data_IF_615694737212
#
_entry.id   IF_615694737212
#
_cell.length_a   1.000
_cell.length_b   1.000
_cell.length_c   1.000
_cell.angle_alpha   90.00
_cell.angle_beta   90.00
_cell.angle_gamma   90.00
#
_symmetry.space_group_name_H-M   'P 1'
#
loop_
_entity.id
_entity.type
_entity.pdbx_description
1 polymer ?
#
# COMPACT_ATOMS: atom_id res chain seq x y z
N UNK A 1 19.24 21.13 11.36
CA UNK A 1 18.35 21.94 10.36
C UNK A 1 18.40 21.26 8.91
N UNK A 2 19.51 20.60 8.45
CA UNK A 2 19.40 20.13 6.95
C UNK A 2 18.86 18.93 7.07
N UNK A 3 19.19 17.84 8.24
CA UNK A 3 18.61 16.60 8.34
C UNK A 3 17.06 16.63 8.39
N UNK A 4 16.72 17.72 9.42
CA UNK A 4 15.09 17.75 9.61
C UNK A 4 14.52 18.04 8.19
N UNK A 5 15.03 18.89 7.63
CA UNK A 5 14.35 19.22 6.10
C UNK A 5 13.98 17.69 5.15
N UNK A 6 15.29 17.31 5.21
CA UNK A 6 15.23 16.09 4.13
C UNK A 6 14.88 14.62 5.14
N UNK A 7 14.28 14.70 6.29
CA UNK A 7 13.48 13.80 6.64
C UNK A 7 11.84 14.24 6.28
N UNK A 8 11.34 15.56 6.59
CA UNK A 8 10.87 16.34 5.88
C UNK A 8 10.08 15.72 4.40
N UNK A 9 10.83 15.84 3.66
CA UNK A 9 10.68 15.61 1.86
C UNK A 9 10.58 13.85 1.95
N UNK A 10 11.13 13.08 3.24
CA UNK A 10 10.87 11.08 2.74
C UNK A 10 9.55 11.31 3.30
N UNK A 11 8.73 11.56 4.24
CA UNK A 11 7.69 11.65 4.95
C UNK A 11 6.85 12.26 4.09
N UNK A 12 7.04 13.82 3.19
CA UNK A 12 6.30 13.99 2.10
C UNK A 12 6.01 12.77 0.99
N UNK A 13 6.85 12.22 0.48
CA UNK A 13 7.23 10.78 -0.23
C UNK A 13 6.36 9.53 -0.16
N UNK A 14 6.57 9.29 1.27
CA UNK A 14 5.41 8.27 1.76
C UNK A 14 3.99 8.25 2.33
N UNK A 15 3.87 10.13 2.07
CA UNK A 15 2.47 10.22 2.15
C UNK A 15 1.86 10.03 0.92
N UNK A 16 2.65 10.46 0.15
CA UNK A 16 1.84 10.70 -1.72
C UNK A 16 2.01 8.81 -2.05
N UNK A 17 2.44 8.10 -1.77
CA UNK A 17 2.51 6.68 -1.86
C UNK A 17 1.09 6.47 -1.32
N UNK A 18 0.76 6.35 0.03
CA UNK A 18 0.01 6.12 1.15
C UNK A 18 -1.16 6.67 0.44
N UNK A 19 -1.24 8.25 -0.11
CA UNK A 19 -2.37 8.75 -0.27
C UNK A 19 -3.13 8.12 -2.20
N UNK A 20 -2.06 8.07 -3.01
CA UNK A 20 -2.46 7.01 -3.74
C UNK A 20 -2.78 5.88 -3.58
N UNK A 21 -2.70 5.05 -3.37
CA UNK A 21 -2.84 3.23 -2.36
C UNK A 21 -3.99 3.39 -2.04
N UNK A 22 -4.50 4.22 -0.99
CA UNK A 22 -5.63 4.72 -0.41
C UNK A 22 -6.59 5.42 -1.48
N UNK A 23 -6.33 6.13 -2.32
CA UNK A 23 -7.45 6.29 -3.66
C UNK A 23 -7.88 5.27 -4.20
N UNK A 24 -7.12 3.95 -4.68
CA UNK A 24 -7.55 3.17 -5.32
C UNK A 24 -8.20 1.88 -4.86
N UNK A 25 -8.63 2.37 -2.61
CA UNK A 25 -9.70 1.30 -2.64
C UNK A 25 -10.64 2.01 -1.92
N UNK A 26 -10.75 3.44 -2.58
CA UNK A 26 -11.66 4.25 -1.38
C UNK A 26 -12.74 4.53 -2.24
N UNK A 27 -13.98 3.54 -2.13
CA UNK A 27 -15.60 3.84 -2.62
C UNK A 27 -16.23 4.78 -2.73
N UNK A 28 -16.53 5.21 -3.91
CA UNK A 28 -17.56 6.13 -4.21
C UNK A 28 -18.86 5.92 -4.79
N UNK A 29 -19.80 5.33 -4.20
CA UNK A 29 -20.80 5.20 -4.24
C UNK A 29 -21.45 5.81 -5.53
N UNK A 30 -21.69 4.62 -6.90
CA UNK A 30 -22.30 4.89 -8.06
C UNK A 30 -23.23 4.41 -8.36
N UNK A 31 -24.58 4.36 -8.34
CA UNK A 31 -25.57 3.54 -8.50
C UNK A 31 -25.38 2.60 -9.41
N UNK A 32 -25.58 3.07 -10.76
CA UNK A 32 -25.54 2.30 -11.90
C UNK A 32 -24.17 1.42 -11.72
N UNK A 33 -23.08 1.26 -11.48
CA UNK A 33 -21.84 0.53 -11.29
C UNK A 33 -22.13 -0.02 -10.96
N UNK A 34 -22.48 -0.20 -9.31
CA UNK A 34 -22.66 -0.43 -7.85
C UNK A 34 -23.41 -1.92 -8.52
N UNK A 35 -24.50 -1.23 -9.04
CA UNK A 35 -26.12 -2.70 -9.39
C UNK A 35 -25.31 -3.54 -10.23
N UNK A 36 -24.68 -3.36 -11.58
CA UNK A 36 -24.28 -4.17 -11.93
C UNK A 36 -22.93 -4.99 -11.69
N UNK A 37 -22.31 -4.23 -10.57
CA UNK A 37 -21.63 -5.13 -10.22
C UNK A 37 -21.94 -6.12 -9.25
N UNK A 38 -22.91 -5.79 -8.39
CA UNK A 38 -23.54 -6.58 -7.32
C UNK A 38 -24.56 -7.56 -8.14
N UNK A 39 -25.04 -7.38 -9.67
CA UNK A 39 -25.57 -8.37 -10.29
C UNK A 39 -24.16 -9.36 -10.72
N UNK A 40 -23.27 -8.93 -11.04
CA UNK A 40 -22.54 -10.00 -12.16
C UNK A 40 -21.90 -10.78 -10.48
N UNK A 41 -21.60 -10.21 -9.21
CA UNK A 41 -21.25 -11.28 -7.74
C UNK A 41 -22.48 -12.11 -7.81
N UNK A 42 -23.49 -11.43 -8.05
CA UNK A 42 -24.88 -12.53 -7.70
C UNK A 42 -24.64 -13.86 -8.69
N UNK A 43 -24.76 -13.69 -9.73
CA UNK A 43 -24.02 -14.48 -11.13
C UNK A 43 -23.40 -15.52 -11.13
N UNK A 44 -21.73 -15.11 -10.87
CA UNK A 44 -21.12 -15.58 -10.12
C UNK A 44 -21.18 -16.30 -8.43
N UNK A 45 -21.47 -15.83 -7.71
CA UNK A 45 -21.43 -16.39 -6.49
C UNK A 45 -21.95 -17.78 -6.19
N UNK A 46 -21.85 -18.38 -5.10
CA UNK A 46 -21.86 -19.78 -4.75
C UNK A 46 -24.22 -19.81 -3.88
N UNK A 47 -24.76 -20.42 -3.87
CA UNK A 47 -25.79 -20.25 -3.66
C UNK A 47 -26.06 -19.87 -2.14
N UNK A 48 -24.88 -19.84 -1.12
CA UNK A 48 -24.98 -19.35 -0.10
C UNK A 48 -25.08 -17.98 0.10
N UNK A 49 -24.21 -17.57 -0.81
CA UNK A 49 -23.89 -15.85 -0.86
C UNK A 49 -25.14 -14.95 -1.51
N UNK A 50 -26.09 -15.82 -2.57
CA UNK A 50 -26.77 -15.32 -3.30
C UNK A 50 -27.87 -14.51 -2.39
N UNK A 51 -28.64 -14.78 -1.47
CA UNK A 51 -29.53 -14.77 -0.25
C UNK A 51 -29.02 -12.86 0.08
N UNK A 52 -27.43 -12.44 0.47
CA UNK A 52 -27.07 -11.39 1.08
C UNK A 52 -27.05 -10.31 -0.26
N UNK A 53 -26.44 -11.18 -1.33
CA UNK A 53 -26.39 -10.16 -2.49
C UNK A 53 -27.91 -9.73 -3.25
N UNK A 54 -28.53 -10.41 -3.04
CA UNK A 54 -30.26 -10.17 -3.57
C UNK A 54 -30.69 -8.89 -2.68
N UNK A 55 -30.08 -8.84 -1.14
CA UNK A 55 -30.56 -7.73 -0.25
C UNK A 55 -30.03 -6.55 -0.65
N UNK A 56 -28.36 -6.66 -0.85
CA UNK A 56 -27.37 -5.20 -1.31
C UNK A 56 -27.99 -4.94 -2.84
N UNK A 57 -28.61 -5.72 -3.72
CA UNK A 57 -29.13 -5.44 -5.11
C UNK A 57 -30.56 -4.60 -4.59
N UNK A 58 -31.87 -4.92 -3.68
CA UNK A 58 -32.88 -4.21 -3.22
C UNK A 58 -32.45 -3.26 -2.66
N UNK A 59 -31.17 -2.47 -1.61
CA UNK A 59 -30.47 -2.23 -0.90
C UNK A 59 -30.06 -0.66 -2.26
N UNK A 60 -29.69 -1.15 -3.07
CA UNK A 60 -28.85 -0.13 -3.96
C UNK A 60 -29.96 0.49 -5.10
N UNK A 61 -31.33 -0.65 -5.46
CA UNK A 61 -32.08 -0.47 -6.25
C UNK A 61 -33.20 0.78 -5.72
N UNK A 62 -33.20 0.95 -4.44
CA UNK A 62 -34.51 1.62 -3.72
C UNK A 62 -33.55 3.12 -2.78
N UNK A 63 -32.11 3.01 -3.25
CA UNK A 63 -31.25 3.91 -2.71
C UNK A 63 -31.07 3.84 -1.06
N UNK A 64 -31.60 2.93 -0.88
CA UNK A 64 -31.36 2.96 0.58
C UNK A 64 -29.31 1.96 1.14
N UNK A 65 -28.79 2.67 1.88
CA UNK A 65 -27.55 2.17 2.31
C UNK A 65 -27.26 0.44 2.08
N UNK A 66 -26.22 0.26 1.13
CA UNK A 66 -25.47 -0.48 0.79
C UNK A 66 -23.90 -0.89 1.03
N UNK A 67 -23.06 -2.03 0.74
CA UNK A 67 -21.82 -2.34 0.91
C UNK A 67 -21.56 -2.36 -0.08
N UNK A 68 -20.14 -1.72 -0.30
CA UNK A 68 -18.97 -1.46 -0.95
C UNK A 68 -19.46 -2.36 -2.44
N UNK A 69 -19.84 -2.56 -3.49
CA UNK A 69 -19.42 -4.14 -3.77
C UNK A 69 -18.28 -4.36 -4.38
N UNK A 70 -17.50 -3.43 -4.86
CA UNK A 70 -16.00 -3.47 -5.42
C UNK A 70 -15.41 -4.13 -4.07
N UNK A 71 -15.17 -3.92 -3.14
CA UNK A 71 -14.77 -4.94 -1.77
C UNK A 71 -14.27 -5.98 -2.04
N UNK A 72 -14.71 -7.01 -3.10
CA UNK A 72 -14.05 -8.43 -3.28
C UNK A 72 -13.12 -7.90 -4.53
N UNK A 73 -13.22 -7.10 -5.03
CA UNK A 73 -12.17 -7.40 -6.20
C UNK A 73 -10.54 -6.22 -5.82
N UNK A 74 -10.70 -5.86 -4.62
CA UNK A 74 -9.42 -5.38 -4.29
C UNK A 74 -8.71 -6.09 -3.60
N UNK A 75 -7.48 -5.96 -4.50
CA UNK A 75 -6.20 -7.01 -3.64
C UNK A 75 -5.49 -7.08 -2.64
N UNK A 76 -5.72 -5.49 -1.75
CA UNK A 76 -5.00 -4.95 -1.04
C UNK A 76 -6.18 -4.17 0.13
N UNK A 77 -5.97 -4.91 1.48
CA UNK A 77 -7.39 -3.04 2.71
C UNK A 77 -6.40 -2.46 2.94
N UNK A 78 -7.53 -1.78 3.63
CA UNK A 78 -6.62 -0.45 4.62
C UNK A 78 -5.75 -0.96 5.23
N UNK A 79 -5.82 -1.88 6.40
CA UNK A 79 -4.57 -2.23 6.80
C UNK A 79 -3.79 -2.95 6.57
N UNK A 80 -3.35 -3.17 5.09
CA UNK A 80 -2.11 -3.64 3.92
C UNK A 80 -1.87 -2.27 3.86
N UNK A 81 -2.53 -0.70 3.50
CA UNK A 81 -1.53 0.19 3.45
C UNK A 81 -1.23 0.53 4.76
N UNK A 82 -2.00 0.84 5.91
CA UNK A 82 -1.20 0.82 7.45
C UNK A 82 0.12 0.41 7.36
N UNK A 83 0.07 -1.55 7.22
CA UNK A 83 1.17 -2.10 7.71
C UNK A 83 2.47 -1.07 6.52
N UNK A 84 2.20 -0.91 5.29
CA UNK A 84 3.34 -0.75 4.71
C UNK A 84 3.62 0.63 4.99
N UNK A 85 3.07 1.72 5.38
CA UNK A 85 2.99 2.90 5.80
C UNK A 85 3.85 2.96 7.10
N UNK A 86 3.44 2.02 8.52
CA UNK A 86 4.20 1.46 9.34
C UNK A 86 5.70 1.24 9.15
N UNK A 87 5.71 0.18 8.11
CA UNK A 87 7.33 0.21 7.19
C UNK A 87 8.07 0.90 7.14
N UNK A 88 7.40 1.76 6.11
CA UNK A 88 8.26 3.00 5.58
C UNK A 88 8.33 4.28 6.80
N UNK A 89 7.47 4.09 7.88
CA UNK A 89 7.70 4.99 8.89
C UNK A 89 8.82 4.84 10.18
N UNK A 90 8.65 3.37 10.16
CA UNK A 90 9.74 2.71 11.08
C UNK A 90 11.19 3.15 10.44
N UNK A 91 11.57 2.53 9.01
CA UNK A 91 12.38 2.97 8.44
C UNK A 91 12.66 4.77 8.73
N UNK A 92 11.98 5.68 8.31
CA UNK A 92 12.77 6.90 8.63
C UNK A 92 12.73 7.10 10.08
N UNK A 93 12.07 6.89 11.02
CA UNK A 93 12.54 7.28 12.38
C UNK A 93 13.72 6.80 13.31
N UNK A 94 13.76 5.24 12.57
CA UNK A 94 15.77 4.74 12.54
C UNK A 94 16.35 5.08 12.20
N UNK A 95 15.94 6.09 11.18
CA UNK A 95 17.21 7.02 10.44
C UNK A 95 17.34 7.83 11.00
N UNK A 96 16.52 8.63 11.97
CA UNK A 96 16.99 9.65 13.08
C UNK A 96 18.18 9.57 14.36
N UNK A 97 18.14 7.74 14.39
CA UNK A 97 19.47 7.56 15.27
C UNK A 97 20.93 7.41 14.96
N UNK A 98 21.80 8.26 16.17
CA UNK A 98 23.05 8.88 16.13
C UNK A 98 24.11 7.68 15.76
N UNK A 99 23.70 6.60 16.60
CA UNK A 99 24.73 5.76 16.80
C UNK A 99 24.58 4.67 15.85
N UNK A 100 23.73 4.47 14.73
CA UNK A 100 24.29 2.65 13.83
C UNK A 100 25.39 2.62 13.68
N UNK A 101 25.62 1.38 13.52
CA UNK A 101 27.25 0.55 12.83
C UNK A 101 26.36 0.51 11.54
N UNK A 102 27.55 0.55 10.40
CA UNK A 102 26.96 0.62 9.29
C UNK A 102 26.53 -0.90 9.01
N UNK A 103 26.74 -2.26 9.33
CA UNK A 103 25.94 -3.46 9.29
C UNK A 103 24.77 -3.30 9.84
N UNK A 104 24.27 -2.62 10.77
CA UNK A 104 22.60 -2.37 11.37
C UNK A 104 21.87 -1.88 10.55
N UNK A 105 22.15 -0.50 9.63
CA UNK A 105 21.59 -0.24 8.84
C UNK A 105 21.65 -1.02 7.61
N UNK A 106 22.73 -1.89 7.69
CA UNK A 106 22.16 -2.88 6.10
C UNK A 106 21.08 -3.89 6.70
N UNK A 107 21.30 -4.51 7.76
CA UNK A 107 20.44 -5.36 8.13
C UNK A 107 19.18 -4.90 8.13
N UNK A 108 18.86 -3.55 8.89
CA UNK A 108 17.39 -3.11 8.67
C UNK A 108 16.44 -2.53 7.51
N UNK A 109 17.84 -2.42 6.46
CA UNK A 109 17.83 -2.15 4.87
C UNK A 109 16.80 -3.47 4.14
N UNK A 110 17.51 -4.41 4.16
CA UNK A 110 17.49 -5.55 4.15
C UNK A 110 15.69 -6.30 4.39
N UNK A 111 15.98 -6.26 5.88
CA UNK A 111 14.85 -6.60 6.59
C UNK A 111 13.26 -6.19 6.07
N UNK A 112 13.94 -4.70 5.99
CA UNK A 112 12.49 -3.77 5.07
C UNK A 112 12.19 -3.96 3.98
N UNK A 113 13.21 -4.23 3.20
CA UNK A 113 12.70 -5.12 1.89
C UNK A 113 12.01 -6.76 1.77
N UNK A 114 12.51 -7.13 2.68
CA UNK A 114 12.26 -8.21 3.08
C UNK A 114 10.05 -8.20 3.11
N UNK A 115 10.32 -7.12 4.20
CA UNK A 115 8.70 -7.09 4.59
C UNK A 115 7.91 -6.41 3.63
N UNK A 116 8.51 -5.46 2.89
CA UNK A 116 8.11 -5.15 1.67
C UNK A 116 7.51 -6.45 0.67
N UNK A 117 8.20 -6.42 0.43
CA UNK A 117 8.34 -8.12 -0.56
C UNK A 117 6.70 -8.92 0.03
N UNK A 118 7.16 -9.59 0.88
CA UNK A 118 6.20 -10.38 1.78
C UNK A 118 4.58 -9.58 1.85
N UNK A 119 4.78 -8.37 2.14
CA UNK A 119 3.61 -7.50 1.91
C UNK A 119 2.51 -7.86 1.05
N UNK A 120 3.83 -7.21 0.13
CA UNK A 120 3.37 -7.33 -1.63
C UNK A 120 2.92 -8.41 -1.94
N UNK A 121 3.62 -9.74 -1.94
CA UNK A 121 3.39 -11.24 -2.13
C UNK A 121 1.39 -11.20 -1.63
N UNK A 122 1.43 -11.09 -0.02
CA UNK A 122 0.15 -10.97 0.53
C UNK A 122 -0.84 -10.54 -0.09
N UNK A 123 -0.80 -9.23 -0.43
CA UNK A 123 -1.78 -8.62 -1.72
C UNK A 123 -1.96 -8.77 -3.28
N UNK A 124 -1.35 -10.11 -3.43
CA UNK A 124 -1.59 -10.93 -5.07
C UNK A 124 -0.25 -9.86 -6.18
N UNK A 125 0.61 -8.91 -5.31
CA UNK A 125 1.61 -8.26 -5.93
C UNK A 125 0.51 -6.85 -6.17
N UNK A 126 -0.26 -6.46 -5.75
CA UNK A 126 -1.24 -5.23 -6.38
C UNK A 126 -0.64 -4.17 -5.34
N UNK A 127 -0.25 -4.17 -4.28
CA UNK A 127 -0.14 -3.25 -3.46
C UNK A 127 1.18 -2.17 -4.17
N UNK A 128 2.15 -3.15 -4.45
CA UNK A 128 3.13 -2.27 -4.88
C UNK A 128 3.05 -2.33 -6.17
N UNK A 129 2.47 -1.88 -6.97
CA UNK A 129 2.58 -1.72 -8.90
C UNK A 129 3.25 -0.78 -9.12
N UNK A 130 3.78 -1.29 -10.64
CA UNK A 130 4.99 -0.39 -11.35
C UNK A 130 4.98 1.16 -11.13
N UNK A 131 3.57 1.87 -11.00
CA UNK A 131 3.63 3.12 -10.54
C UNK A 131 4.30 3.52 -9.11
N UNK A 132 3.50 2.45 -8.07
CA UNK A 132 4.55 2.62 -6.75
C UNK A 132 5.38 2.13 -6.51
N UNK A 133 6.23 1.09 -7.70
CA UNK A 133 7.62 0.86 -7.01
C UNK A 133 8.66 1.89 -7.65
N UNK A 134 8.07 2.69 -8.76
CA UNK A 134 9.33 3.75 -9.20
C UNK A 134 9.17 4.86 -8.19
N UNK A 135 8.15 5.15 -7.56
CA UNK A 135 8.17 6.16 -5.98
C UNK A 135 8.84 5.34 -4.84
N UNK A 136 8.98 3.81 -4.87
CA UNK A 136 9.29 3.24 -3.78
C UNK A 136 10.91 3.60 -4.40
N UNK A 137 11.33 3.38 -5.38
CA UNK A 137 12.66 3.43 -6.04
C UNK A 137 13.23 4.79 -5.64
N UNK A 138 12.91 5.80 -5.76
CA UNK A 138 13.02 7.06 -5.69
C UNK A 138 13.16 7.47 -4.31
N UNK A 139 12.13 6.95 -3.59
CA UNK A 139 12.07 7.33 -1.95
C UNK A 139 13.45 6.43 -1.67
N UNK A 140 13.81 5.30 -1.63
CA UNK A 140 15.65 4.92 -1.31
C UNK A 140 16.68 5.71 -1.97
N UNK A 141 16.71 6.05 -3.68
CA UNK A 141 17.53 6.65 -3.50
C UNK A 141 18.16 8.20 -2.79
N UNK A 142 16.36 8.69 -2.64
CA UNK A 142 16.65 10.03 -2.14
C UNK A 142 17.30 9.75 -0.30
N UNK A 143 16.59 8.47 0.06
CA UNK A 143 17.02 8.16 1.49
C UNK A 143 18.53 7.76 1.29
N UNK A 144 18.87 7.67 0.70
CA UNK A 144 20.49 7.34 0.76
C UNK A 144 21.66 8.52 0.68
N UNK A 145 21.00 9.40 -0.43
CA UNK A 145 21.77 10.61 -0.06
C UNK A 145 22.06 11.60 0.96
N UNK A 146 20.32 11.39 1.26
CA UNK A 146 20.18 11.91 2.70
C UNK A 146 20.67 11.47 4.22
N UNK A 147 20.71 10.73 4.07
CA UNK A 147 21.33 9.71 5.34
C UNK A 147 22.07 9.43 5.12
N UNK A 148 23.20 9.60 4.44
CA UNK A 148 24.94 9.51 3.50
C UNK A 148 25.01 8.01 4.44
N UNK A 149 24.15 7.10 3.84
CA UNK A 149 24.18 5.25 3.90
C UNK A 149 24.54 4.79 2.11
N UNK A 150 26.17 4.43 2.40
CA UNK A 150 26.04 3.99 1.35
C UNK A 150 25.36 2.64 0.77
N UNK A 151 24.51 2.19 -0.86
CA UNK A 151 24.83 1.05 -0.97
C UNK A 151 23.01 0.37 -0.66
N UNK A 152 22.27 1.67 -0.52
CA UNK A 152 20.55 1.10 -0.17
C UNK A 152 20.25 1.02 -1.38
N UNK A 153 20.12 1.78 -2.33
CA UNK A 153 20.47 1.22 -3.77
C UNK A 153 20.64 0.13 -4.38
N UNK A 154 21.64 -0.45 -4.10
CA UNK A 154 22.51 -1.44 -3.78
C UNK A 154 21.52 -2.97 -3.56
N UNK A 155 21.11 -2.47 -2.67
CA UNK A 155 20.13 -3.73 -1.68
C UNK A 155 18.65 -3.81 -2.29
N UNK A 156 18.29 -3.04 -2.23
CA UNK A 156 17.11 -2.64 -2.93
C UNK A 156 16.76 -3.16 -4.67
N UNK A 157 18.02 -3.27 -5.59
CA UNK A 157 17.69 -3.64 -5.99
C UNK A 157 17.86 -4.97 -6.55
N UNK A 158 18.88 -5.80 -5.06
CA UNK A 158 19.02 -6.73 -5.06
C UNK A 158 17.69 -7.72 -4.71
N UNK A 159 17.13 -7.05 -3.31
CA UNK A 159 16.39 -7.79 -2.91
C UNK A 159 15.28 -7.66 -3.59
N UNK A 160 14.76 -6.61 -3.74
CA UNK A 160 13.13 -6.18 -4.25
C UNK A 160 12.95 -7.56 -5.31
N UNK A 161 11.36 -8.11 -5.01
CA UNK A 161 10.64 -8.66 -5.99
C UNK A 161 9.50 -8.06 -6.38
N UNK A 162 9.39 -6.83 -5.70
CA UNK A 162 7.91 -6.29 -6.49
C UNK A 162 8.21 -5.17 -7.42
#
# INVERSE_FOLDING_TARGET
>A
MKLNKEIDVLIQMKEEIVADMKACITYEPHRENDLLCLMERYIKSAISERPRLLDQIKKCMTGTDYENPFEAYYCYSVDDIERFEQLLTGFIEQSKRQNYKAWERELEIKNLIQQLNNLNVSCQGELIDTYRREKLLRFFEDAEGFLKIDGIKGIVNELRSW
#
